data_IF_765833203559
#
_entry.id   IF_765833203559
#
_cell.length_a   1.000
_cell.length_b   1.000
_cell.length_c   1.000
_cell.angle_alpha   90.00
_cell.angle_beta   90.00
_cell.angle_gamma   90.00
#
_symmetry.space_group_name_H-M   'P 1'
#
loop_
_entity.id
_entity.type
_entity.pdbx_description
1 polymer ?
#
# COMPACT_ATOMS: atom_id res chain seq x y z
N UNK A 1 -16.01 -32.56 -24.06
CA UNK A 1 -14.40 -31.83 -23.01
C UNK A 1 -14.94 -30.72 -22.51
N UNK A 2 -15.24 -30.97 -20.82
CA UNK A 2 -15.84 -29.82 -20.33
C UNK A 2 -14.65 -28.78 -19.66
N UNK A 3 -14.83 -27.39 -20.49
CA UNK A 3 -14.04 -26.33 -20.01
C UNK A 3 -14.64 -26.26 -18.91
N UNK A 4 -13.35 -26.07 -17.60
CA UNK A 4 -14.10 -26.01 -16.35
C UNK A 4 -13.60 -24.09 -16.67
N UNK A 5 -14.44 -23.62 -16.25
CA UNK A 5 -14.58 -22.07 -16.04
C UNK A 5 -13.34 -21.84 -14.97
N UNK A 6 -12.07 -20.95 -15.52
CA UNK A 6 -10.97 -20.26 -14.40
C UNK A 6 -12.14 -19.50 -13.95
N UNK A 7 -12.60 -20.30 -12.11
CA UNK A 7 -12.96 -19.08 -11.57
C UNK A 7 -11.73 -18.08 -11.44
N UNK A 8 -12.85 -17.25 -11.82
CA UNK A 8 -12.23 -15.60 -11.46
C UNK A 8 -11.82 -15.45 -9.76
N UNK A 9 -10.55 -15.39 -9.97
CA UNK A 9 -10.07 -15.31 -8.60
C UNK A 9 -10.71 -13.42 -8.66
N UNK A 10 -11.56 -13.44 -7.37
CA UNK A 10 -11.87 -12.58 -6.61
C UNK A 10 -10.81 -11.34 -6.57
N UNK A 11 -10.52 -10.42 -7.14
CA UNK A 11 -9.56 -9.80 -6.76
C UNK A 11 -10.32 -9.00 -5.56
N UNK A 12 -9.20 -8.95 -4.43
CA UNK A 12 -9.69 -7.86 -2.90
C UNK A 12 -9.00 -7.01 -3.13
N UNK A 13 -9.90 -5.79 -3.29
CA UNK A 13 -9.88 -4.77 -3.41
C UNK A 13 -9.30 -3.51 -1.64
N UNK A 14 -8.27 -2.85 -1.67
CA UNK A 14 -8.67 -2.51 0.39
C UNK A 14 -8.23 -0.83 -0.15
N UNK A 15 -9.54 -0.13 0.32
CA UNK A 15 -9.53 1.28 0.83
C UNK A 15 -9.55 1.44 1.91
N UNK A 16 -8.50 1.77 2.32
CA UNK A 16 -8.31 2.53 3.57
C UNK A 16 -8.58 4.33 3.94
N UNK A 17 -9.84 4.33 4.39
CA UNK A 17 -10.02 6.00 4.21
C UNK A 17 -10.18 6.27 5.83
N UNK A 18 -9.06 6.90 6.38
CA UNK A 18 -8.76 6.76 7.98
C UNK A 18 -8.31 8.53 8.40
N UNK A 19 -9.61 9.21 8.13
CA UNK A 19 -9.41 10.95 7.55
C UNK A 19 -9.43 10.83 9.25
N UNK A 20 -10.05 10.45 10.22
CA UNK A 20 -10.53 11.11 11.76
C UNK A 20 -10.27 10.08 12.65
N UNK A 21 -9.28 8.83 12.28
CA UNK A 21 -9.15 8.22 13.24
C UNK A 21 -7.99 8.81 14.40
N UNK A 22 -8.56 9.22 15.89
CA UNK A 22 -7.70 9.14 16.84
C UNK A 22 -6.70 8.16 17.43
N UNK A 23 -6.78 6.84 16.97
CA UNK A 23 -5.86 5.75 17.76
C UNK A 23 -4.76 5.36 16.15
N UNK A 24 -3.25 5.20 16.70
CA UNK A 24 -2.45 4.87 15.94
C UNK A 24 -3.46 3.57 15.53
N UNK A 25 -3.56 3.14 14.18
CA UNK A 25 -3.92 1.77 13.62
C UNK A 25 -2.70 1.40 12.19
N UNK A 26 -1.57 2.25 12.32
CA UNK A 26 -0.38 1.11 11.67
C UNK A 26 -0.23 -0.12 11.81
N UNK A 27 -0.17 -0.38 13.48
CA UNK A 27 0.46 -1.37 12.91
C UNK A 27 -0.90 -2.42 12.62
N UNK A 28 -1.93 -2.36 12.73
CA UNK A 28 -2.72 -2.95 11.88
C UNK A 28 -3.15 -2.92 10.77
N UNK A 29 -2.90 -1.97 10.16
CA UNK A 29 -2.90 -1.75 8.02
C UNK A 29 -1.41 -2.55 8.24
N UNK A 30 -0.58 -2.81 8.84
CA UNK A 30 0.56 -3.88 8.28
C UNK A 30 0.45 -5.20 8.83
N UNK A 31 -0.31 -5.30 9.12
CA UNK A 31 -1.30 -7.06 10.02
C UNK A 31 -1.90 -7.49 8.80
N UNK A 32 -3.12 -6.21 8.53
CA UNK A 32 -4.04 -6.57 7.71
C UNK A 32 -3.50 -7.07 6.25
N UNK A 33 -2.57 -6.01 5.58
CA UNK A 33 -2.17 -6.34 4.32
C UNK A 33 -1.28 -7.73 4.49
N UNK A 34 -0.23 -7.69 5.74
CA UNK A 34 0.71 -9.51 6.10
C UNK A 34 -0.70 -10.36 5.43
N UNK A 35 -1.63 -10.62 6.06
CA UNK A 35 -2.49 -11.43 6.06
C UNK A 35 -3.28 -11.53 4.99
N UNK A 36 -3.07 -10.42 3.62
CA UNK A 36 -4.21 -10.26 2.53
C UNK A 36 -3.58 -11.17 1.60
N UNK A 37 -3.47 -12.59 1.24
CA UNK A 37 -2.27 -12.96 0.03
C UNK A 37 -3.30 -12.70 -1.51
N UNK A 38 -4.58 -12.35 -1.23
CA UNK A 38 -5.56 -12.19 -2.92
C UNK A 38 -5.38 -10.40 -2.79
N UNK A 39 -4.88 -9.81 -2.22
CA UNK A 39 -4.95 -7.99 -2.33
C UNK A 39 -4.09 -7.98 -3.54
N UNK A 40 -4.95 -7.02 -4.15
CA UNK A 40 -4.46 -6.67 -5.80
C UNK A 40 -4.06 -5.26 -5.87
N UNK A 41 -4.81 -4.51 -5.12
CA UNK A 41 -4.55 -2.89 -4.97
C UNK A 41 -4.81 -2.51 -3.22
N UNK A 42 -4.01 -1.76 -3.16
CA UNK A 42 -3.77 -1.31 -1.61
C UNK A 42 -4.33 0.56 -2.26
N UNK A 43 -4.83 1.13 -1.73
CA UNK A 43 -5.19 2.71 -1.60
C UNK A 43 -5.19 3.19 -0.18
N UNK A 44 -4.71 4.12 -0.01
CA UNK A 44 -4.97 4.88 1.73
C UNK A 44 -4.90 5.95 0.98
N UNK A 45 -6.08 6.60 1.76
CA UNK A 45 -7.04 8.07 1.65
C UNK A 45 -6.51 8.14 3.09
N UNK A 46 -5.92 9.43 3.92
CA UNK A 46 -5.85 9.15 5.14
C UNK A 46 -4.36 9.85 6.00
N UNK A 47 -4.65 10.47 7.11
CA UNK A 47 -3.69 10.73 8.36
C UNK A 47 -2.11 10.22 8.22
N UNK A 48 -1.23 10.36 7.85
CA UNK A 48 -0.01 8.93 7.99
C UNK A 48 0.74 9.79 9.18
N UNK A 49 0.10 8.59 10.23
CA UNK A 49 0.60 8.96 11.65
C UNK A 49 2.26 9.04 11.85
N UNK A 50 2.24 7.57 11.14
CA UNK A 50 3.73 7.10 11.24
C UNK A 50 4.00 6.80 9.57
N UNK A 51 5.36 7.63 9.43
CA UNK A 51 5.63 7.23 7.50
C UNK A 51 6.67 6.20 7.71
N UNK A 52 6.89 5.93 8.81
CA UNK A 52 7.25 4.08 9.13
C UNK A 52 6.42 3.30 8.09
N UNK A 53 5.66 3.27 8.51
CA UNK A 53 4.38 2.69 7.78
C UNK A 53 4.24 2.07 6.50
N UNK A 54 4.67 3.19 6.09
CA UNK A 54 4.77 3.73 4.62
C UNK A 54 5.41 2.56 3.97
N UNK A 55 7.13 2.81 4.76
CA UNK A 55 8.32 2.62 3.80
C UNK A 55 8.21 0.96 4.60
N UNK A 56 7.30 0.34 5.44
CA UNK A 56 7.54 -0.93 5.58
C UNK A 56 6.04 -1.54 4.62
N UNK A 57 5.20 -0.54 4.31
CA UNK A 57 4.46 -1.51 2.90
C UNK A 57 5.08 -1.81 1.90
N UNK A 58 6.28 -0.57 1.33
CA UNK A 58 7.07 -0.96 0.44
C UNK A 58 7.60 -2.16 0.79
N UNK A 59 8.23 -2.02 1.67
CA UNK A 59 9.32 -3.07 1.83
C UNK A 59 8.49 -4.76 2.01
N UNK A 60 7.58 -4.60 2.41
CA UNK A 60 6.55 -6.15 2.37
C UNK A 60 6.68 -6.14 0.79
N UNK A 61 6.22 -5.61 -0.02
CA UNK A 61 6.01 -5.92 -1.25
C UNK A 61 7.43 -5.74 -2.34
N UNK A 62 8.32 -5.37 -1.52
CA UNK A 62 9.63 -5.73 -2.52
C UNK A 62 9.99 -7.15 -1.89
N UNK A 63 9.94 -7.30 -0.82
CA UNK A 63 10.39 -8.56 -0.53
C UNK A 63 9.27 -10.13 -1.02
N UNK A 64 8.57 -9.73 -1.58
CA UNK A 64 7.28 -10.78 -2.20
C UNK A 64 6.59 -11.21 -0.72
N UNK A 65 6.62 -10.85 0.03
CA UNK A 65 6.03 -10.80 1.36
C UNK A 65 3.73 -10.73 0.99
N UNK A 66 4.02 -9.48 0.03
CA UNK A 66 2.99 -9.28 -0.64
C UNK A 66 2.90 -9.28 -1.85
N UNK A 67 1.14 -9.24 -3.00
CA UNK A 67 1.42 -9.36 -4.26
C UNK A 67 0.60 -8.50 -4.53
N UNK A 68 0.14 -7.26 -4.13
CA UNK A 68 -0.53 -6.10 -4.46
C UNK A 68 0.03 -5.92 -6.02
N UNK A 69 -0.98 -5.36 -6.75
CA UNK A 69 0.05 -4.93 -8.35
C UNK A 69 0.21 -3.39 -8.03
N UNK A 70 -0.78 -2.71 -7.01
CA UNK A 70 -0.97 -1.05 -6.73
C UNK A 70 -1.02 -0.75 -5.63
N UNK A 71 -0.34 0.53 -5.35
CA UNK A 71 -0.42 1.29 -4.34
C UNK A 71 -0.33 2.37 -4.29
N UNK A 72 -1.98 2.76 -3.83
CA UNK A 72 -2.05 4.20 -4.19
C UNK A 72 -2.19 5.22 -2.72
N UNK A 73 -1.70 6.15 -2.41
CA UNK A 73 -1.22 6.83 -1.06
C UNK A 73 -1.43 7.74 -1.34
N UNK A 74 -2.88 8.67 -0.75
CA UNK A 74 -3.17 10.29 -0.46
C UNK A 74 -2.93 10.77 0.71
N UNK A 75 -1.61 11.15 1.19
CA UNK A 75 -1.72 11.31 2.57
C UNK A 75 -2.67 12.59 2.79
N UNK A 76 -3.31 12.89 4.19
CA UNK A 76 -3.70 14.21 4.91
C UNK A 76 -2.62 15.05 5.12
N UNK A 77 -2.65 16.29 5.72
CA UNK A 77 -2.20 16.86 6.51
C UNK A 77 -0.64 16.71 6.39
N UNK A 78 -0.08 17.12 5.63
CA UNK A 78 1.18 16.74 5.68
C UNK A 78 1.82 17.89 6.01
N UNK A 79 2.74 17.98 7.09
CA UNK A 79 3.71 19.14 7.29
C UNK A 79 5.08 19.08 6.79
N UNK A 80 5.79 19.75 6.71
CA UNK A 80 7.17 19.57 5.88
C UNK A 80 8.05 18.62 6.28
N UNK A 81 8.08 18.35 7.59
CA UNK A 81 8.73 17.29 7.83
C UNK A 81 8.56 15.54 6.92
N UNK A 82 6.81 15.69 6.74
CA UNK A 82 6.49 14.50 6.39
C UNK A 82 5.97 14.62 5.11
N UNK A 83 6.17 15.96 4.31
CA UNK A 83 6.62 16.15 2.57
C UNK A 83 8.29 15.54 2.14
N UNK A 84 8.79 15.93 2.76
CA UNK A 84 10.46 15.58 2.56
C UNK A 84 10.29 14.15 2.88
N UNK A 85 10.09 13.29 4.09
CA UNK A 85 10.08 12.21 3.84
C UNK A 85 9.29 11.00 2.78
N UNK A 86 7.86 11.22 2.28
CA UNK A 86 7.31 11.10 1.52
C UNK A 86 7.80 11.07 0.15
N UNK A 87 8.88 12.08 0.14
CA UNK A 87 9.46 12.75 -1.11
C UNK A 87 10.65 11.73 -1.37
N UNK A 88 11.67 11.02 0.49
CA UNK A 88 12.46 10.25 0.38
C UNK A 88 11.70 8.78 -0.29
N UNK A 89 10.82 8.59 0.20
CA UNK A 89 10.36 6.95 0.12
C UNK A 89 9.66 7.08 -1.48
N UNK A 90 9.36 7.90 -2.28
CA UNK A 90 8.92 7.76 -3.40
C UNK A 90 10.08 8.05 -4.12
N UNK A 91 11.25 8.66 -3.97
CA UNK A 91 12.89 8.14 -4.67
C UNK A 91 13.12 6.76 -4.40
N UNK A 92 13.47 6.76 -3.33
CA UNK A 92 13.66 5.31 -2.88
C UNK A 92 13.17 3.71 -3.38
N UNK A 93 11.41 3.85 -3.68
CA UNK A 93 11.02 3.09 -4.07
C UNK A 93 10.28 3.06 -5.05
N UNK A 94 10.50 4.11 -6.02
CA UNK A 94 9.50 3.97 -7.07
C UNK A 94 10.17 2.99 -8.23
N UNK A 95 11.51 3.42 -8.31
CA UNK A 95 12.00 2.37 -9.55
C UNK A 95 11.65 1.03 -9.40
N UNK A 96 12.26 0.82 -7.86
CA UNK A 96 12.22 -0.75 -7.57
C UNK A 96 10.91 -1.57 -7.73
N UNK A 97 10.14 -0.83 -7.28
CA UNK A 97 8.88 -1.09 -7.68
C UNK A 97 8.47 -1.26 -8.78
N UNK A 98 8.37 -0.29 -9.93
CA UNK A 98 8.58 -0.39 -11.00
C UNK A 98 9.03 -1.58 -11.72
N UNK A 99 10.25 -2.06 -11.52
CA UNK A 99 10.82 -3.10 -12.04
C UNK A 99 10.22 -4.57 -11.78
N UNK A 100 9.19 -4.87 -10.65
CA UNK A 100 8.34 -5.70 -10.69
C UNK A 100 7.32 -5.65 -10.86
N UNK A 101 6.81 -4.50 -12.01
CA UNK A 101 5.51 -4.28 -12.67
C UNK A 101 4.60 -3.57 -11.46
N UNK A 102 4.94 -2.88 -10.08
CA UNK A 102 4.21 -2.66 -9.03
C UNK A 102 3.90 -0.83 -9.60
N UNK A 103 2.58 -0.71 -9.67
CA UNK A 103 2.07 0.54 -9.74
C UNK A 103 1.74 1.24 -8.31
N UNK A 104 2.87 2.32 -8.26
CA UNK A 104 3.24 2.97 -6.96
C UNK A 104 2.95 4.63 -7.18
N UNK A 105 2.06 5.16 -6.52
CA UNK A 105 1.71 6.50 -6.65
C UNK A 105 1.15 7.41 -5.25
N UNK A 106 1.89 8.21 -4.98
CA UNK A 106 1.85 9.00 -4.26
C UNK A 106 1.13 10.46 -4.21
N UNK A 107 -0.41 10.92 -3.99
CA UNK A 107 -0.74 12.10 -4.53
C UNK A 107 -1.12 13.19 -3.15
#
# INVERSE_FOLDING_TARGET
MSVRPLAKRQAIDLDLNLKNNREMVDDLILELIYKSSHLLNLKYDGVLRNINTLREICHLQLNDTTNFQSLYVRPKNLNDTNRSAIEDIQRDFSSKLAEKTIIFKIE
#
